data_IF_513321358967
#
_entry.id   IF_513321358967
#
_cell.length_a   1.000
_cell.length_b   1.000
_cell.length_c   1.000
_cell.angle_alpha   90.00
_cell.angle_beta   90.00
_cell.angle_gamma   90.00
#
_symmetry.space_group_name_H-M   'P 1'
#
loop_
_entity.id
_entity.type
_entity.pdbx_description
1 polymer ?
#
# COMPACT_ATOMS: atom_id res chain seq x y z
N UNK A 1 -1.58 -20.05 -14.36
CA UNK A 1 -0.40 -19.17 -14.41
C UNK A 1 0.25 -17.65 -14.40
N UNK A 2 0.52 -16.81 -13.62
CA UNK A 2 1.10 -15.45 -14.06
C UNK A 2 -0.47 -14.59 -13.76
N UNK A 3 -1.34 -15.20 -12.91
CA UNK A 3 -2.73 -14.24 -12.50
C UNK A 3 -2.15 -13.31 -11.05
N UNK A 4 -1.05 -13.59 -10.56
CA UNK A 4 -0.64 -12.78 -8.98
C UNK A 4 -0.09 -11.38 -9.52
N UNK A 5 1.16 -12.09 -10.26
CA UNK A 5 1.70 -10.48 -10.49
C UNK A 5 0.71 -9.67 -11.31
N UNK A 6 0.72 -9.94 -12.25
CA UNK A 6 -1.29 -9.00 -13.20
C UNK A 6 -2.19 -8.06 -12.66
N UNK A 7 -1.93 -8.92 -11.41
CA UNK A 7 -3.46 -8.48 -10.50
C UNK A 7 -2.82 -7.78 -9.60
N UNK A 8 -1.45 -8.10 -9.04
CA UNK A 8 -0.91 -6.68 -8.43
C UNK A 8 -0.78 -5.82 -8.74
N UNK A 9 0.25 -4.96 -10.18
CA UNK A 9 -0.16 -4.82 -10.98
C UNK A 9 -1.15 -3.71 -11.47
N UNK A 10 -2.26 -4.39 -11.25
CA UNK A 10 -3.36 -3.73 -11.40
C UNK A 10 -3.91 -3.32 -10.31
N UNK A 11 -3.73 -3.49 -9.10
CA UNK A 11 -3.85 -2.96 -7.80
C UNK A 11 -3.25 -1.78 -7.35
N UNK A 12 -1.92 -2.04 -8.15
CA UNK A 12 -1.27 -0.55 -7.70
C UNK A 12 -1.63 0.71 -8.64
N UNK A 13 -1.70 0.03 -9.92
CA UNK A 13 -2.71 1.14 -10.87
C UNK A 13 -3.59 1.96 -10.49
N UNK A 14 -4.74 0.94 -10.24
CA UNK A 14 -6.08 1.33 -9.62
C UNK A 14 -6.14 2.21 -8.16
N UNK A 15 -4.95 2.16 -6.76
CA UNK A 15 -5.23 2.64 -5.72
C UNK A 15 -4.24 3.97 -6.42
N UNK A 16 -3.31 4.17 -7.03
CA UNK A 16 -2.51 5.44 -7.81
C UNK A 16 -3.66 6.37 -8.34
N UNK A 17 -4.51 5.43 -9.28
CA UNK A 17 -5.39 6.33 -10.15
C UNK A 17 -6.80 7.14 -10.07
N UNK A 18 -6.76 6.29 -8.71
CA UNK A 18 -8.50 6.83 -8.54
C UNK A 18 -8.39 6.39 -6.73
N UNK A 19 -8.91 7.38 -6.33
CA UNK A 19 -9.40 7.32 -4.49
C UNK A 19 -10.11 6.18 -4.66
N UNK A 20 -9.84 5.22 -3.79
CA UNK A 20 -10.59 3.98 -2.95
C UNK A 20 -10.73 4.06 -1.88
N UNK A 21 -11.49 3.96 -1.36
CA UNK A 21 -11.73 3.81 0.19
C UNK A 21 -11.79 2.56 0.94
N UNK A 22 -12.34 1.79 0.17
CA UNK A 22 -12.51 0.43 0.48
C UNK A 22 -11.76 -0.99 -0.16
N UNK A 23 -11.98 -2.27 0.51
CA UNK A 23 -11.45 -3.20 0.02
C UNK A 23 -12.82 -3.38 -0.99
N UNK A 24 -13.39 -3.79 -0.25
CA UNK A 24 -14.94 -3.85 -1.31
C UNK A 24 -15.26 -3.57 -2.77
N UNK A 25 -14.47 -1.97 -2.47
CA UNK A 25 -14.42 -1.22 -3.65
C UNK A 25 -13.60 -1.67 -4.59
N UNK A 26 -12.77 -1.71 -4.35
CA UNK A 26 -11.73 -2.27 -4.71
C UNK A 26 -11.68 -3.48 -5.39
N UNK A 27 -12.33 -4.73 -5.13
CA UNK A 27 -12.78 -5.39 -5.29
C UNK A 27 -13.67 -5.66 -6.45
N UNK A 28 -14.44 -4.61 -6.25
CA UNK A 28 -15.70 -4.73 -7.48
C UNK A 28 -15.44 -4.14 -8.56
N UNK A 29 -14.34 -2.65 -8.40
CA UNK A 29 -13.63 -2.48 -9.53
C UNK A 29 -12.82 -3.63 -10.58
N UNK A 30 -11.47 -4.88 -9.80
CA UNK A 30 -11.07 -5.68 -9.70
C UNK A 30 -12.29 -6.85 -10.90
N UNK A 31 -13.14 -7.43 -10.24
CA UNK A 31 -14.02 -7.83 -10.94
C UNK A 31 -14.71 -7.93 -12.22
N UNK A 32 -15.03 -6.36 -11.96
CA UNK A 32 -15.05 -5.44 -13.49
C UNK A 32 -14.36 -5.72 -14.47
N UNK A 33 -12.90 -5.75 -14.10
CA UNK A 33 -11.76 -5.73 -15.00
C UNK A 33 -11.17 -7.10 -15.26
N UNK A 34 -12.56 -8.32 -14.76
CA UNK A 34 -12.16 -10.08 -15.39
C UNK A 34 -11.47 -10.65 -14.07
N UNK A 35 -11.61 -10.09 -12.94
CA UNK A 35 -10.51 -10.33 -12.19
C UNK A 35 -11.26 -11.19 -10.88
N UNK A 36 -11.42 -12.19 -10.68
CA UNK A 36 -12.30 -13.32 -9.80
C UNK A 36 -11.31 -13.06 -8.47
N UNK A 37 -11.52 -12.55 -7.56
CA UNK A 37 -11.09 -11.84 -6.04
C UNK A 37 -11.93 -12.17 -4.77
N UNK A 38 -11.01 -12.43 -4.01
CA UNK A 38 -11.75 -12.46 -2.66
C UNK A 38 -10.85 -11.43 -1.71
N UNK A 39 -12.06 -11.36 -0.82
CA UNK A 39 -11.43 -9.89 0.51
C UNK A 39 -9.98 -10.60 0.96
N UNK A 40 -10.26 -11.55 1.55
CA UNK A 40 -8.94 -11.99 1.94
C UNK A 40 -7.47 -12.46 1.04
N UNK A 41 -7.75 -12.35 -0.42
CA UNK A 41 -6.59 -11.98 -1.36
C UNK A 41 -6.42 -10.84 -1.19
N UNK A 42 -7.57 -9.98 -1.23
CA UNK A 42 -7.17 -8.57 -1.43
C UNK A 42 -6.26 -8.32 -0.42
N UNK A 43 -6.82 -8.52 0.38
CA UNK A 43 -5.97 -8.14 1.76
C UNK A 43 -4.79 -8.77 2.05
N UNK A 44 -4.21 -10.01 1.29
CA UNK A 44 -2.95 -10.25 1.12
C UNK A 44 -2.11 -9.67 0.02
N UNK A 45 -2.68 -9.49 -0.82
CA UNK A 45 -1.98 -8.65 -2.17
C UNK A 45 -1.95 -6.93 -1.51
N UNK A 46 -2.65 -6.41 -0.91
CA UNK A 46 -2.40 -5.21 -0.40
C UNK A 46 -1.10 -4.94 0.67
N UNK A 47 -1.06 -6.08 1.80
CA UNK A 47 -0.13 -6.10 2.56
C UNK A 47 1.57 -6.48 1.84
N UNK A 48 1.70 -7.37 0.90
CA UNK A 48 2.50 -7.72 0.00
C UNK A 48 3.24 -6.53 -0.57
N UNK A 49 2.31 -5.76 -1.20
CA UNK A 49 2.28 -4.34 -1.80
C UNK A 49 2.90 -3.68 -1.14
N UNK A 50 2.45 -3.61 0.21
CA UNK A 50 3.03 -2.29 0.99
C UNK A 50 1.96 -1.31 1.13
N UNK A 51 0.85 -1.20 0.49
CA UNK A 51 -0.15 -0.71 0.05
C UNK A 51 -0.94 -0.26 1.74
N UNK A 52 -1.34 0.74 2.08
CA UNK A 52 -1.88 1.51 3.50
C UNK A 52 -2.87 2.19 3.18
N UNK A 53 -3.45 2.03 3.77
CA UNK A 53 -4.86 3.21 4.13
C UNK A 53 -4.58 4.38 4.95
N UNK A 54 -4.38 5.55 4.29
CA UNK A 54 -4.01 7.05 4.65
C UNK A 54 -4.95 8.04 4.02
N UNK A 55 -4.92 9.20 4.88
CA UNK A 55 -5.72 10.40 4.48
C UNK A 55 -5.25 11.48 2.77
N UNK A 56 -5.90 10.84 2.14
CA UNK A 56 -5.85 12.00 1.06
C UNK A 56 -6.95 12.83 1.03
N UNK A 57 -7.05 13.61 -0.36
CA UNK A 57 -7.41 14.96 -0.44
C UNK A 57 -8.85 14.93 -0.14
N UNK A 58 -9.47 13.68 -0.84
CA UNK A 58 -10.71 13.56 -0.26
C UNK A 58 -11.28 12.49 0.79
N UNK A 59 -10.74 12.64 1.67
CA UNK A 59 -10.63 11.20 2.74
C UNK A 59 -9.69 9.96 2.77
N UNK A 60 -9.94 9.07 3.40
CA UNK A 60 -9.01 8.23 3.58
C UNK A 60 -9.23 6.89 2.76
N UNK A 61 -7.90 6.87 1.99
CA UNK A 61 -7.76 6.15 0.93
C UNK A 61 -7.00 5.06 1.03
N UNK A 62 -6.56 3.87 0.21
CA UNK A 62 -5.12 3.04 -0.31
C UNK A 62 -4.56 3.54 -1.04
N UNK A 63 -3.58 3.81 -0.67
CA UNK A 63 -2.40 4.64 -1.67
C UNK A 63 -0.63 3.42 -1.56
N UNK A 64 0.03 3.57 -2.03
CA UNK A 64 1.30 2.88 -1.96
C UNK A 64 1.76 3.42 -0.99
N UNK A 65 2.52 2.43 0.05
CA UNK A 65 3.79 3.16 1.00
C UNK A 65 4.55 3.93 1.01
N UNK A 66 5.30 4.06 0.01
CA UNK A 66 6.18 4.96 -0.51
C UNK A 66 5.90 6.33 -0.40
N UNK A 67 3.91 6.19 -1.32
CA UNK A 67 3.83 7.66 -1.12
C UNK A 67 3.76 8.77 0.11
N UNK A 68 3.60 7.96 1.13
CA UNK A 68 3.36 8.47 2.91
C UNK A 68 4.71 9.03 3.00
N UNK A 69 5.45 8.67 2.85
CA UNK A 69 6.64 9.11 2.84
C UNK A 69 6.68 10.76 1.82
N UNK A 70 6.08 11.53 1.93
CA UNK A 70 5.73 12.92 1.56
C UNK A 70 7.29 13.50 1.62
N UNK A 71 7.86 13.97 0.28
CA UNK A 71 9.22 14.67 0.26
C UNK A 71 9.91 15.68 1.13
N UNK A 72 9.07 16.03 2.11
CA UNK A 72 9.69 16.82 3.73
C UNK A 72 9.86 15.86 4.75
N UNK A 73 9.45 14.61 4.51
CA UNK A 73 10.01 13.75 6.02
C UNK A 73 11.32 12.56 5.68
N UNK A 74 12.17 13.50 6.44
CA UNK A 74 13.80 12.69 6.24
C UNK A 74 13.40 10.77 6.54
N UNK A 75 13.67 10.17 5.52
CA UNK A 75 13.81 8.46 6.66
C UNK A 75 14.21 8.44 7.86
N UNK A 76 13.60 7.43 8.25
CA UNK A 76 14.01 6.96 9.52
C UNK A 76 15.80 6.55 9.53
N UNK A 77 15.99 5.93 8.35
CA UNK A 77 17.96 5.72 7.46
C UNK A 77 18.58 7.00 7.55
N UNK A 78 17.52 7.92 6.81
CA UNK A 78 18.40 9.25 6.99
C UNK A 78 18.71 9.62 7.91
N UNK A 79 17.81 10.13 9.23
CA UNK A 79 18.09 10.45 10.43
C UNK A 79 18.73 9.69 11.10
N UNK A 80 18.84 8.31 11.44
CA UNK A 80 19.37 7.15 12.80
C UNK A 80 20.86 7.60 12.47
N UNK A 81 21.75 7.89 11.61
CA UNK A 81 22.95 7.85 11.76
C UNK A 81 23.64 9.28 12.74
N UNK A 82 22.27 10.39 12.31
CA UNK A 82 22.92 12.06 13.24
C UNK A 82 22.16 11.77 14.35
N UNK A 83 21.04 10.73 14.55
CA UNK A 83 20.44 11.12 16.09
C UNK A 83 20.77 9.77 16.43
N UNK A 84 21.38 8.57 16.14
CA UNK A 84 21.59 7.22 16.85
C UNK A 84 22.67 7.33 17.90
N UNK A 85 22.12 7.22 19.54
CA UNK A 85 23.51 7.39 19.96
C UNK A 85 23.95 6.34 20.88
N UNK A 86 22.96 5.43 20.72
CA UNK A 86 23.58 3.67 21.02
C UNK A 86 22.29 2.80 21.12
N UNK A 87 22.22 1.31 20.58
CA UNK A 87 21.32 0.74 21.39
C UNK A 87 21.34 -0.56 22.22
N UNK A 88 21.35 -0.55 23.56
CA UNK A 88 21.60 -1.65 24.19
C UNK A 88 20.02 -2.77 23.88
N UNK A 89 20.91 -4.27 23.40
CA UNK A 89 19.99 -5.48 23.55
C UNK A 89 20.11 -5.94 24.48
N UNK A 90 19.24 -7.05 25.23
CA UNK A 90 18.72 -8.12 26.03
C UNK A 90 18.43 -9.43 24.89
N UNK A 91 19.12 -10.11 24.88
CA UNK A 91 19.29 -11.38 24.09
C UNK A 91 19.14 -12.63 25.32
#
# INVERSE_FOLDING_TARGET
>A
MSNKSERQRAIIQLVSARAIASQRELEQILRKAGWDVTQATLSRDLRELGIVRAQGEDGARYMPGDQLGGQDKPRLLTLLPELFSGMDGVG
#
